data_IF_559356598343
#
_entry.id   IF_559356598343
#
_cell.length_a   1.000
_cell.length_b   1.000
_cell.length_c   1.000
_cell.angle_alpha   90.00
_cell.angle_beta   90.00
_cell.angle_gamma   90.00
#
_symmetry.space_group_name_H-M   'P 1'
#
loop_
_entity.id
_entity.type
_entity.pdbx_description
1 polymer ?
#
# COMPACT_ATOMS: atom_id res chain seq x y z
N UNK A 1 8.69 -6.72 28.87
CA UNK A 1 7.99 -6.41 27.41
C UNK A 1 7.74 -7.12 26.54
N UNK A 2 6.98 -7.88 26.42
CA UNK A 2 6.92 -8.77 25.08
C UNK A 2 7.50 -8.71 23.94
N UNK A 3 8.58 -9.11 23.35
CA UNK A 3 9.46 -8.46 22.04
C UNK A 3 8.16 -9.56 21.39
N UNK A 4 7.42 -8.29 20.03
CA UNK A 4 6.53 -9.06 19.27
C UNK A 4 7.14 -9.86 18.35
N UNK A 5 7.33 -11.04 18.04
CA UNK A 5 7.75 -11.91 16.97
C UNK A 5 7.27 -11.16 16.19
N UNK A 6 8.19 -10.52 15.09
CA UNK A 6 8.26 -10.06 13.90
C UNK A 6 8.21 -11.05 13.00
N UNK A 7 6.80 -12.03 12.29
CA UNK A 7 6.39 -12.17 11.51
C UNK A 7 6.86 -11.85 10.36
N UNK A 8 8.03 -12.08 9.31
CA UNK A 8 8.54 -11.59 8.17
C UNK A 8 7.31 -11.98 7.27
N UNK A 9 6.34 -11.03 6.64
CA UNK A 9 4.70 -11.44 6.08
C UNK A 9 5.62 -11.61 4.84
N UNK A 10 5.47 -12.89 4.05
CA UNK A 10 6.20 -12.05 2.73
C UNK A 10 4.92 -11.50 1.37
N UNK A 11 5.69 -10.46 1.31
CA UNK A 11 5.06 -9.45 0.45
C UNK A 11 5.75 -9.82 -1.04
N UNK A 12 4.45 -9.79 -1.90
CA UNK A 12 4.54 -9.49 -3.38
C UNK A 12 3.80 -8.51 -3.72
N UNK A 13 4.40 -7.70 -4.97
CA UNK A 13 4.01 -6.69 -5.77
C UNK A 13 3.88 -6.85 -6.77
N UNK A 14 2.99 -6.63 -7.83
CA UNK A 14 2.81 -6.67 -8.67
C UNK A 14 2.48 -5.16 -9.34
N UNK A 15 3.65 -4.45 -10.67
CA UNK A 15 3.36 -4.01 -10.64
C UNK A 15 3.12 -3.38 -12.42
N UNK A 16 1.69 -2.68 -12.77
CA UNK A 16 1.57 -2.45 -14.14
C UNK A 16 1.25 -1.12 -14.59
N UNK A 17 1.57 -1.18 -16.12
CA UNK A 17 1.01 0.31 -16.28
C UNK A 17 -0.04 0.17 -16.84
N UNK A 18 -1.20 0.48 -15.83
CA UNK A 18 -2.64 0.07 -16.31
C UNK A 18 -3.03 1.37 -17.68
N UNK A 19 -2.42 2.90 -17.36
CA UNK A 19 -3.13 3.26 -18.97
C UNK A 19 -2.16 4.51 -18.86
N UNK A 20 -1.13 4.45 -19.72
CA UNK A 20 0.24 5.26 -20.18
C UNK A 20 -0.25 6.77 -20.66
N UNK A 21 -1.30 7.07 -21.22
CA UNK A 21 -1.79 7.95 -21.54
C UNK A 21 -2.10 9.10 -20.38
N UNK A 22 -2.61 8.52 -18.98
CA UNK A 22 -3.47 8.88 -18.06
C UNK A 22 -2.49 9.22 -16.75
N UNK A 23 -0.52 8.83 -16.89
CA UNK A 23 -0.07 8.06 -16.41
C UNK A 23 -0.69 7.31 -14.96
N UNK A 24 -1.46 6.01 -15.14
CA UNK A 24 -1.82 5.46 -13.96
C UNK A 24 -0.93 4.02 -14.19
N UNK A 25 -0.55 3.70 -13.04
CA UNK A 25 -0.05 2.13 -12.44
C UNK A 25 -1.32 1.99 -11.65
N UNK A 26 -1.84 0.70 -12.34
CA UNK A 26 -2.20 -0.34 -11.06
C UNK A 26 -1.22 -0.98 -10.16
N UNK A 27 -1.29 -1.16 -8.87
CA UNK A 27 -0.39 -2.05 -8.08
C UNK A 27 -1.74 -2.82 -7.73
N UNK A 28 -1.01 -4.62 -7.23
CA UNK A 28 -1.33 -5.09 -6.51
C UNK A 28 -0.30 -5.64 -5.52
N UNK A 29 -0.61 -5.58 -4.46
CA UNK A 29 0.09 -6.24 -3.18
C UNK A 29 -0.32 -7.30 -2.34
N UNK A 30 0.41 -8.40 -2.48
CA UNK A 30 -0.40 -9.48 -1.84
C UNK A 30 0.90 -9.89 -0.57
N UNK A 31 -0.32 -9.59 0.79
CA UNK A 31 0.52 -10.36 2.29
C UNK A 31 0.02 -11.35 2.19
N UNK A 32 1.22 -12.41 2.52
CA UNK A 32 0.39 -13.67 2.73
C UNK A 32 0.32 -14.36 4.07
N UNK A 33 0.97 -13.88 4.97
CA UNK A 33 0.63 -14.00 6.45
C UNK A 33 0.37 -12.31 7.03
N UNK A 34 -0.99 -11.70 6.76
CA UNK A 34 -0.91 -10.16 7.72
C UNK A 34 -1.19 -10.92 9.00
N UNK A 35 -0.95 -9.68 9.72
CA UNK A 35 -1.77 -9.54 11.01
C UNK A 35 -3.12 -9.33 10.90
N UNK A 36 -3.83 -9.91 12.09
CA UNK A 36 -5.28 -9.31 12.53
C UNK A 36 -5.23 -7.82 12.59
N UNK A 37 -6.24 -7.08 11.66
CA UNK A 37 -6.37 -6.05 11.42
C UNK A 37 -5.10 -4.85 11.26
N UNK A 38 -4.25 -5.82 9.79
CA UNK A 38 -3.12 -5.34 9.19
C UNK A 38 -3.30 -3.87 8.96
N UNK A 39 -2.00 -3.06 9.50
CA UNK A 39 -2.11 -2.13 9.30
C UNK A 39 -0.91 -1.62 8.10
N UNK A 40 -0.92 -0.93 7.28
CA UNK A 40 -0.23 -0.77 5.50
C UNK A 40 0.10 1.46 5.77
N UNK A 41 1.27 1.58 5.24
CA UNK A 41 1.72 2.95 4.93
C UNK A 41 2.78 3.12 3.95
N UNK A 42 2.46 4.57 3.78
CA UNK A 42 2.99 5.23 2.40
C UNK A 42 4.27 5.86 2.85
N UNK A 43 5.75 5.53 2.67
CA UNK A 43 6.54 6.87 3.26
C UNK A 43 6.16 7.99 3.12
N UNK A 44 6.71 9.13 3.59
CA UNK A 44 6.51 10.48 3.17
C UNK A 44 7.98 11.48 3.25
N UNK A 45 8.87 10.41 2.86
CA UNK A 45 10.08 10.85 2.33
C UNK A 45 10.69 9.76 1.93
N UNK A 46 11.96 10.10 0.36
CA UNK A 46 12.43 9.46 -0.14
C UNK A 46 14.43 9.66 0.38
N UNK A 47 14.88 8.38 0.83
CA UNK A 47 15.89 8.50 1.59
C UNK A 47 17.16 9.45 0.28
N UNK A 48 17.68 10.60 0.76
CA UNK A 48 18.81 11.45 0.07
C UNK A 48 18.25 12.74 0.03
N UNK A 49 16.04 12.40 0.29
CA UNK A 49 15.72 13.93 0.61
C UNK A 49 15.25 14.11 1.53
N UNK A 50 15.51 15.29 2.11
CA UNK A 50 15.27 15.58 3.61
C UNK A 50 13.65 16.34 3.62
N UNK A 51 12.82 16.60 2.85
CA UNK A 51 12.23 16.97 2.13
C UNK A 51 10.51 15.63 2.67
N UNK A 52 9.72 16.84 3.40
CA UNK A 52 8.05 15.56 3.69
C UNK A 52 7.67 15.86 2.04
N UNK A 53 7.29 14.53 1.54
CA UNK A 53 6.44 14.69 0.35
C UNK A 53 5.21 13.95 0.55
N UNK A 54 4.09 14.15 0.06
CA UNK A 54 2.78 13.41 0.51
C UNK A 54 2.12 12.30 -0.74
N UNK A 55 3.39 11.75 -0.55
CA UNK A 55 2.92 10.50 -2.00
C UNK A 55 1.18 9.96 -2.20
N UNK A 56 1.02 9.94 -0.76
CA UNK A 56 -0.08 9.29 -0.83
C UNK A 56 -1.26 10.09 -1.53
N UNK A 57 -0.91 11.12 -1.68
CA UNK A 57 -1.94 12.69 -2.54
C UNK A 57 -2.26 11.68 -4.31
N UNK A 58 -1.19 10.69 -4.84
CA UNK A 58 -0.94 10.35 -5.85
C UNK A 58 -1.79 8.66 -5.66
N UNK A 59 -2.31 8.41 -4.71
CA UNK A 59 -2.71 6.66 -4.55
C UNK A 59 -3.93 7.12 -4.47
N UNK A 60 -5.04 6.30 -5.31
CA UNK A 60 -6.62 6.26 -5.69
C UNK A 60 -6.94 4.70 -5.38
N UNK A 61 -8.28 4.91 -5.46
CA UNK A 61 -8.96 3.72 -5.18
C UNK A 61 -8.43 2.37 -4.61
N UNK A 62 -7.95 2.34 -3.30
CA UNK A 62 -7.34 1.70 -2.14
C UNK A 62 -8.64 0.62 -1.64
N UNK A 63 -8.41 -0.77 -1.96
CA UNK A 63 -9.03 -1.43 -1.75
C UNK A 63 -8.59 -2.99 -1.36
N UNK A 64 -9.04 -3.46 -1.00
CA UNK A 64 -8.93 -4.85 -0.06
C UNK A 64 -9.82 -6.01 0.25
N UNK A 65 -8.66 -7.16 -0.53
CA UNK A 65 -9.75 -8.06 -0.90
C UNK A 65 -9.00 -9.61 0.23
N UNK A 66 -9.65 -10.81 0.75
CA UNK A 66 -9.61 -11.52 1.62
C UNK A 66 -10.69 -12.63 0.87
N UNK A 67 -10.16 -13.75 0.41
CA UNK A 67 -10.60 -15.55 -0.17
C UNK A 67 -11.63 -14.98 -0.97
N UNK A 68 -11.68 -13.45 -1.68
CA UNK A 68 -12.50 -13.30 -2.65
C UNK A 68 -13.31 -12.17 -2.39
N UNK A 69 -13.22 -11.50 -0.85
CA UNK A 69 -14.66 -11.09 -0.49
C UNK A 69 -13.88 -9.80 -0.24
N UNK A 70 -13.96 -8.13 -0.43
CA UNK A 70 -14.05 -7.42 -0.02
C UNK A 70 -13.97 -7.41 1.76
N UNK A 71 -12.92 -6.79 2.06
CA UNK A 71 -13.00 -6.27 3.40
C UNK A 71 -12.27 -4.57 3.83
N UNK A 72 -13.07 -4.37 4.88
CA UNK A 72 -12.99 -2.84 5.12
C UNK A 72 -11.72 -2.31 5.57
N UNK A 73 -11.02 -0.89 4.53
CA UNK A 73 -10.10 -0.38 4.51
C UNK A 73 -10.73 0.81 5.14
N UNK A 74 -9.79 1.41 6.45
CA UNK A 74 -10.21 2.62 7.45
C UNK A 74 -8.81 3.03 7.14
N UNK A 75 -8.48 4.24 6.87
CA UNK A 75 -7.36 5.47 6.40
C UNK A 75 -7.90 6.34 7.80
N UNK A 76 -6.55 5.70 8.45
CA UNK A 76 -6.50 6.44 9.67
C UNK A 76 -5.70 8.15 9.84
N UNK A 77 -4.95 8.44 8.88
CA UNK A 77 -4.39 9.40 8.49
C UNK A 77 -4.28 9.70 6.55
N UNK A 78 -3.11 10.81 6.68
CA UNK A 78 -2.73 11.15 5.20
C UNK A 78 -1.75 9.60 4.57
N UNK A 79 -0.94 8.93 5.18
CA UNK A 79 -0.41 8.07 4.65
C UNK A 79 -0.64 6.83 5.39
N UNK A 80 -1.41 6.64 6.26
CA UNK A 80 -1.58 4.86 7.39
C UNK A 80 -3.01 4.44 7.10
N UNK A 81 -2.91 3.16 6.56
CA UNK A 81 -4.40 2.52 6.46
C UNK A 81 -4.50 1.53 7.10
N UNK A 82 -5.86 1.03 7.90
CA UNK A 82 -6.11 -0.40 8.42
C UNK A 82 -6.89 -1.04 7.86
N UNK A 83 -6.64 -2.35 7.91
CA UNK A 83 -7.34 -3.09 6.99
C UNK A 83 -7.93 -4.23 8.06
N UNK A 84 -9.47 -5.00 7.78
CA UNK A 84 -10.03 -5.47 9.09
C UNK A 84 -9.91 -6.77 8.17
N UNK A 85 -8.90 -7.52 8.61
CA UNK A 85 -8.72 -8.83 8.13
C UNK A 85 -8.05 -9.65 9.27
N UNK A 86 -8.36 -11.14 8.93
CA UNK A 86 -7.75 -12.19 9.33
C UNK A 86 -6.10 -12.83 9.17
N UNK A 87 -5.85 -13.42 10.54
CA UNK A 87 -4.17 -13.32 9.86
C UNK A 87 -4.13 -14.86 9.31
N UNK A 88 -5.39 -15.87 9.29
CA UNK A 88 -5.17 -17.13 8.15
C UNK A 88 -5.36 -16.96 6.77
N UNK A 89 -5.44 -16.27 6.72
CA UNK A 89 -5.55 -16.21 4.64
C UNK A 89 -4.58 -14.57 4.57
N UNK A 90 -4.11 -15.02 2.89
CA UNK A 90 -3.58 -14.18 2.74
C UNK A 90 -4.52 -12.40 2.17
N UNK A 91 -3.83 -11.34 2.47
CA UNK A 91 -4.59 -9.77 2.16
C UNK A 91 -4.44 -9.67 0.88
N UNK A 92 -5.59 -9.50 0.05
CA UNK A 92 -4.27 -8.55 -1.18
C UNK A 92 -5.06 -7.04 -1.32
N UNK A 93 -4.36 -6.45 -1.55
CA UNK A 93 -4.61 -4.67 -1.58
C UNK A 93 -4.60 -3.99 -3.13
N UNK A 94 -5.20 -4.03 -3.77
CA UNK A 94 -5.28 -3.18 -4.95
C UNK A 94 -5.84 -1.61 -4.82
N UNK A 95 -4.80 -0.94 -5.62
CA UNK A 95 -4.89 0.57 -5.97
C UNK A 95 -3.82 1.05 -6.90
N UNK A 96 -4.53 2.31 -7.30
CA UNK A 96 -3.73 2.77 -8.48
C UNK A 96 -2.76 4.18 -7.97
N UNK A 97 -1.78 4.26 -8.62
CA UNK A 97 -1.07 5.22 -8.62
C UNK A 97 -0.96 6.27 -9.94
N UNK A 98 -1.19 7.82 -9.76
CA UNK A 98 -0.94 8.50 -10.13
C UNK A 98 0.62 9.55 -10.73
N UNK A 99 1.08 8.74 -11.53
CA UNK A 99 2.70 8.95 -11.83
C UNK A 99 3.24 10.07 -13.13
N UNK A 100 2.79 10.84 -12.53
CA UNK A 100 3.02 12.55 -13.57
C UNK A 100 3.93 13.56 -12.47
N UNK A 101 4.62 13.33 -11.76
CA UNK A 101 5.70 14.38 -11.30
C UNK A 101 7.22 13.84 -12.01
N UNK A 102 7.61 15.37 -12.55
CA UNK A 102 8.78 15.57 -13.00
C UNK A 102 10.07 15.97 -12.00
N UNK A 103 9.84 15.50 -11.08
CA UNK A 103 10.61 15.59 -9.68
C UNK A 103 12.29 15.44 -9.73
N UNK A 104 12.73 14.48 -10.27
CA UNK A 104 13.96 14.05 -10.57
C UNK A 104 14.57 15.18 -11.24
N UNK A 105 15.65 15.66 -10.99
CA UNK A 105 16.28 16.49 -11.75
C UNK A 105 17.86 15.58 -11.91
N UNK A 106 17.92 15.91 -13.48
CA UNK A 106 19.70 15.84 -13.76
C UNK A 106 20.15 16.51 -13.81
#
# INVERSE_FOLDING_TARGET
MPTSLQRSASLHYQVEAADLHAHLFHITLTIAQPEVQQQVSLPVWIPGSYLVREFSKNLQRLNARQQGRAVQVQQLDKSHWQIDCVASSPLVLTYEVYAYDNSVRT
#
